data_IF_584953674258
#
_entry.id   IF_584953674258
#
_cell.length_a   1.000
_cell.length_b   1.000
_cell.length_c   1.000
_cell.angle_alpha   90.00
_cell.angle_beta   90.00
_cell.angle_gamma   90.00
#
_symmetry.space_group_name_H-M   'P 1'
#
loop_
_entity.id
_entity.type
_entity.pdbx_description
1 polymer ?
#
# COMPACT_ATOMS: atom_id res chain seq x y z
N UNK A 1 27.62 -9.20 10.98
CA UNK A 1 27.43 -9.23 9.51
C UNK A 1 26.20 -10.34 9.21
N UNK A 2 24.86 -9.85 9.12
CA UNK A 2 23.97 -10.64 8.34
C UNK A 2 24.39 -11.12 7.01
N UNK A 3 23.79 -12.49 6.45
CA UNK A 3 23.75 -12.87 5.30
C UNK A 3 23.45 -11.97 4.09
N UNK A 4 24.45 -11.93 2.78
CA UNK A 4 23.52 -11.59 1.86
C UNK A 4 22.76 -12.30 1.05
N UNK A 5 21.51 -12.42 2.35
CA UNK A 5 20.38 -12.72 1.32
C UNK A 5 19.69 -11.90 0.92
N UNK A 6 18.52 -12.17 -0.40
CA UNK A 6 18.03 -10.80 -1.02
C UNK A 6 16.88 -10.50 0.04
N UNK A 7 16.55 -9.35 0.38
CA UNK A 7 15.91 -8.99 1.62
C UNK A 7 14.50 -9.67 0.64
N UNK A 8 13.44 -9.52 1.68
CA UNK A 8 12.10 -10.40 1.10
C UNK A 8 11.40 -8.71 0.56
N UNK A 9 11.97 -8.01 0.78
CA UNK A 9 10.58 -6.57 -0.02
C UNK A 9 11.41 -6.22 -1.41
N UNK A 10 12.84 -6.96 -1.30
CA UNK A 10 13.58 -6.42 -2.76
C UNK A 10 12.75 -6.55 -4.12
N UNK A 11 11.81 -7.74 -3.96
CA UNK A 11 10.62 -8.18 -4.66
C UNK A 11 9.82 -6.64 -5.00
N UNK A 12 9.68 -6.01 -4.38
CA UNK A 12 8.34 -5.04 -4.57
C UNK A 12 9.27 -3.76 -5.01
N UNK A 13 10.40 -3.69 -4.94
CA UNK A 13 11.55 -2.75 -5.50
C UNK A 13 12.04 -3.35 -7.29
N UNK A 14 12.36 -4.08 -7.43
CA UNK A 14 12.06 -4.80 -9.00
C UNK A 14 10.79 -5.04 -9.72
N UNK A 15 9.59 -5.11 -9.44
CA UNK A 15 8.31 -4.76 -9.69
C UNK A 15 7.51 -3.99 -9.50
N UNK A 16 8.09 -3.03 -9.18
CA UNK A 16 6.74 -1.92 -8.68
C UNK A 16 5.55 -1.29 -9.52
N UNK A 17 6.24 -1.48 -11.04
CA UNK A 17 5.47 -1.09 -12.62
C UNK A 17 4.93 -2.50 -12.26
N UNK A 18 4.74 -3.76 -11.90
CA UNK A 18 3.89 -4.76 -11.82
C UNK A 18 2.83 -4.80 -10.90
N UNK A 19 3.23 -4.43 -9.85
CA UNK A 19 2.08 -4.22 -8.90
C UNK A 19 1.57 -3.22 -9.02
N UNK A 20 1.44 -1.76 -9.68
CA UNK A 20 1.33 -0.71 -9.96
C UNK A 20 -0.35 -0.94 -11.21
N UNK A 21 0.26 -1.56 -12.05
CA UNK A 21 -0.46 -1.88 -13.00
C UNK A 21 -1.71 -3.02 -12.81
N UNK A 22 -1.77 -3.84 -11.79
CA UNK A 22 -2.55 -4.68 -10.88
C UNK A 22 -3.47 -3.70 -10.42
N UNK A 23 -3.69 -2.61 -9.52
CA UNK A 23 -4.44 -1.77 -9.19
C UNK A 23 -5.41 -0.68 -10.08
N UNK A 24 -4.71 -0.41 -11.34
CA UNK A 24 -4.81 0.05 -12.49
C UNK A 24 -6.18 -0.94 -13.74
N UNK A 25 -5.51 -2.37 -13.59
CA UNK A 25 -6.23 -3.27 -14.27
C UNK A 25 -7.57 -3.62 -13.28
N UNK A 26 -7.39 -3.14 -12.08
CA UNK A 26 -9.06 -3.85 -10.92
C UNK A 26 -9.26 -2.84 -10.31
N UNK A 27 -9.63 -1.93 -10.92
CA UNK A 27 -10.29 -0.47 -10.08
C UNK A 27 -11.19 -0.55 -9.44
N UNK A 28 -12.14 -1.81 -9.38
CA UNK A 28 -13.35 -1.75 -9.05
C UNK A 28 -12.78 -2.74 -7.43
N UNK A 29 -12.27 -3.60 -7.42
CA UNK A 29 -11.64 -4.49 -6.71
C UNK A 29 -11.07 -3.12 -5.61
N UNK A 30 -10.08 -2.06 -6.13
CA UNK A 30 -9.09 -1.62 -5.33
C UNK A 30 -10.25 -0.38 -4.45
N UNK A 31 -10.97 -0.07 -5.11
CA UNK A 31 -12.38 0.82 -4.83
C UNK A 31 -13.08 0.50 -3.75
N UNK A 32 -13.41 -1.03 -3.95
CA UNK A 32 -14.00 -2.01 -2.36
C UNK A 32 -13.34 -1.78 -1.32
N UNK A 33 -11.60 -2.35 -1.51
CA UNK A 33 -10.82 -2.24 -0.81
C UNK A 33 -10.14 -1.06 0.12
N UNK A 34 -10.60 0.35 -0.58
CA UNK A 34 -10.18 1.19 0.06
C UNK A 34 -11.79 1.86 0.74
N UNK A 35 -12.78 1.40 0.46
CA UNK A 35 -14.24 1.51 0.91
C UNK A 35 -14.59 0.90 2.28
N UNK A 36 -13.72 -0.78 2.25
CA UNK A 36 -13.81 -1.09 3.72
C UNK A 36 -12.66 -0.75 4.63
N UNK A 37 -11.88 -0.36 4.14
CA UNK A 37 -11.05 0.70 5.09
C UNK A 37 -11.69 1.58 5.93
N UNK A 38 -11.74 2.62 4.70
CA UNK A 38 -12.50 3.96 5.63
C UNK A 38 -13.78 3.55 6.88
N UNK A 39 -14.28 2.49 6.41
CA UNK A 39 -15.80 2.40 6.90
C UNK A 39 -14.76 1.41 8.34
N UNK A 40 -14.12 0.79 8.06
CA UNK A 40 -13.41 0.10 9.68
C UNK A 40 -12.48 0.50 10.59
N UNK A 41 -11.91 2.14 9.82
CA UNK A 41 -11.20 2.31 10.75
C UNK A 41 -11.41 2.90 11.59
N UNK A 42 -11.27 3.32 13.02
CA UNK A 42 -12.32 4.40 13.52
C UNK A 42 -11.69 5.49 13.43
N UNK A 43 -12.51 7.33 13.72
CA UNK A 43 -11.82 8.20 13.24
C UNK A 43 -10.57 7.97 13.84
N UNK A 44 -9.64 9.24 13.13
CA UNK A 44 -8.36 9.51 13.46
C UNK A 44 -8.13 10.91 12.61
N UNK A 45 -6.98 11.23 13.27
CA UNK A 45 -6.62 12.73 13.21
C UNK A 45 -5.05 12.79 12.89
N UNK A 46 -4.41 11.31 13.15
CA UNK A 46 -2.89 11.05 12.65
C UNK A 46 -2.99 9.54 12.30
N UNK A 47 -2.44 8.97 12.15
CA UNK A 47 -1.74 7.64 11.55
C UNK A 47 -0.71 7.52 10.99
N UNK A 48 0.01 6.21 10.97
CA UNK A 48 0.75 5.80 9.92
C UNK A 48 0.65 4.51 9.04
N UNK A 49 0.61 4.09 8.33
CA UNK A 49 0.91 3.47 7.21
C UNK A 49 2.41 2.49 7.33
N UNK A 50 2.24 1.33 7.95
CA UNK A 50 3.82 0.77 7.58
C UNK A 50 3.83 -0.25 6.52
N UNK A 51 5.04 -0.30 5.70
CA UNK A 51 4.96 -0.43 4.26
C UNK A 51 3.92 0.19 3.61
N UNK A 52 4.03 1.27 3.40
CA UNK A 52 3.26 2.21 2.53
C UNK A 52 3.54 2.32 0.91
N UNK A 53 4.88 1.63 0.71
CA UNK A 53 5.08 1.42 -0.85
C UNK A 53 4.89 2.66 -1.39
N UNK A 54 4.03 2.19 -2.59
CA UNK A 54 3.36 3.54 -3.33
C UNK A 54 2.50 4.32 -3.29
N UNK A 55 1.89 4.49 -2.04
CA UNK A 55 1.02 5.38 -1.61
C UNK A 55 -0.42 5.02 -1.53
N UNK A 56 -0.80 4.08 -2.07
CA UNK A 56 -2.41 3.96 -2.86
C UNK A 56 -3.28 3.80 -1.58
N UNK A 57 -2.93 3.38 -0.44
CA UNK A 57 -3.88 3.58 0.64
C UNK A 57 -3.96 4.32 1.60
N UNK A 58 -2.48 5.05 2.06
CA UNK A 58 -1.96 6.13 2.26
C UNK A 58 -2.89 7.17 2.17
N UNK A 59 -2.93 7.48 1.17
CA UNK A 59 -3.64 8.60 0.15
C UNK A 59 -5.10 8.77 0.02
N UNK A 60 -5.80 8.01 -0.44
CA UNK A 60 -6.88 8.16 0.05
C UNK A 60 -7.63 7.85 1.35
N UNK A 61 -6.84 7.77 2.22
CA UNK A 61 -6.81 7.37 4.03
C UNK A 61 -6.88 8.65 4.22
N UNK A 62 -6.11 9.84 3.73
CA UNK A 62 -5.84 11.15 4.42
C UNK A 62 -4.62 11.29 5.32
N UNK A 63 -3.88 10.02 4.96
CA UNK A 63 -2.21 9.63 5.54
C UNK A 63 -1.23 10.32 5.12
N UNK A 64 -0.46 11.00 5.66
CA UNK A 64 0.61 12.14 4.69
C UNK A 64 1.64 10.80 4.82
N UNK A 65 2.19 11.59 4.01
CA UNK A 65 3.84 10.66 3.48
C UNK A 65 4.88 11.35 3.87
#
# INVERSE_FOLDING_TARGET
MTPSGTRPWEVFDRHTGAYDRWFAAHPRVYAEEVALLRRMLPPFSHGVEIGVGTGRMALPLGISL
#
